data_IF_734489734330
#
_entry.id   IF_734489734330
#
_cell.length_a   1.000
_cell.length_b   1.000
_cell.length_c   1.000
_cell.angle_alpha   90.00
_cell.angle_beta   90.00
_cell.angle_gamma   90.00
#
_symmetry.space_group_name_H-M   'P 1'
#
loop_
_entity.id
_entity.type
_entity.pdbx_description
1 polymer ?
#
# COMPACT_ATOMS: atom_id res chain seq x y z
N UNK A 1 23.45 17.69 -13.80
CA UNK A 1 22.38 18.64 -14.50
C UNK A 1 21.03 17.26 -14.49
N UNK A 2 19.81 17.40 -13.40
CA UNK A 2 18.93 17.15 -13.83
C UNK A 2 17.76 18.03 -14.63
N UNK A 3 17.56 17.38 -15.96
CA UNK A 3 16.78 18.43 -16.61
C UNK A 3 15.27 19.34 -15.90
N UNK A 4 15.25 20.12 -15.23
CA UNK A 4 13.80 20.86 -15.10
C UNK A 4 12.70 19.76 -15.52
N UNK A 5 11.84 18.75 -15.26
CA UNK A 5 10.51 18.29 -15.90
C UNK A 5 10.34 18.74 -16.74
N UNK A 6 9.66 18.67 -17.41
CA UNK A 6 8.40 18.87 -18.77
C UNK A 6 7.72 19.56 -17.87
N UNK A 7 7.31 20.93 -18.17
CA UNK A 7 6.72 22.03 -17.45
C UNK A 7 5.15 21.35 -17.39
N UNK A 8 4.36 20.74 -18.61
CA UNK A 8 3.21 20.06 -18.60
C UNK A 8 3.00 19.00 -18.14
N UNK A 9 3.89 18.18 -17.78
CA UNK A 9 4.15 16.85 -16.86
C UNK A 9 3.92 17.20 -15.48
N UNK A 10 4.66 18.41 -15.19
CA UNK A 10 4.99 19.09 -13.32
C UNK A 10 2.93 19.80 -13.44
N UNK A 11 2.83 20.81 -14.43
CA UNK A 11 1.38 21.66 -13.92
C UNK A 11 0.22 20.13 -14.34
N UNK A 12 0.34 19.27 -14.77
CA UNK A 12 -0.45 18.00 -14.72
C UNK A 12 -0.86 17.41 -13.58
N UNK A 13 0.64 16.85 -12.78
CA UNK A 13 0.70 16.78 -11.53
C UNK A 13 0.19 17.13 -10.42
N UNK A 14 0.42 18.37 -10.25
CA UNK A 14 0.07 19.90 -9.62
C UNK A 14 -1.40 19.84 -9.65
N UNK A 15 -2.07 19.45 -10.97
CA UNK A 15 -3.45 19.76 -10.74
C UNK A 15 -4.11 18.68 -10.56
N UNK A 16 -3.72 17.34 -10.93
CA UNK A 16 -4.45 15.99 -10.41
C UNK A 16 -4.22 15.59 -9.02
N UNK A 17 -3.15 15.79 -8.28
CA UNK A 17 -2.83 16.07 -6.63
C UNK A 17 -3.79 17.11 -5.98
N UNK A 18 -3.65 18.24 -6.40
CA UNK A 18 -4.93 19.12 -5.79
C UNK A 18 -6.08 18.15 -5.77
N UNK A 19 -6.40 17.78 -7.00
CA UNK A 19 -8.37 17.07 -7.10
C UNK A 19 -7.94 15.68 -5.91
N UNK A 20 -7.04 15.06 -5.97
CA UNK A 20 -7.18 13.88 -5.08
C UNK A 20 -6.64 14.66 -3.58
N UNK A 21 -6.32 15.46 -3.17
CA UNK A 21 -6.22 16.11 -2.20
C UNK A 21 -7.83 16.84 -1.38
N UNK A 22 -8.52 17.51 -2.42
CA UNK A 22 -9.56 18.12 -2.52
C UNK A 22 -10.50 16.53 -2.26
N UNK A 23 -10.44 15.81 -3.07
CA UNK A 23 -11.32 14.94 -2.86
C UNK A 23 -11.53 14.06 -1.22
N UNK A 24 -9.98 14.24 -1.10
CA UNK A 24 -9.83 13.59 0.71
C UNK A 24 -10.86 14.54 1.57
N UNK A 25 -10.37 15.98 1.43
CA UNK A 25 -10.97 16.94 2.25
C UNK A 25 -12.59 17.15 2.33
N UNK A 26 -13.24 16.30 1.36
CA UNK A 26 -14.47 16.86 1.08
C UNK A 26 -15.27 15.50 1.62
N UNK A 27 -14.59 14.82 1.94
CA UNK A 27 -15.45 13.28 1.82
C UNK A 27 -14.66 12.51 3.54
N UNK A 28 -13.65 13.17 4.14
CA UNK A 28 -13.32 12.75 5.26
C UNK A 28 -14.21 13.05 6.38
N UNK A 29 -14.51 12.53 7.82
CA UNK A 29 -14.94 12.70 8.93
C UNK A 29 -13.82 12.35 9.79
N UNK A 30 -14.33 12.27 11.50
CA UNK A 30 -13.67 11.47 12.28
C UNK A 30 -13.46 9.97 11.90
N UNK A 31 -14.58 9.32 11.81
CA UNK A 31 -14.90 8.26 11.93
C UNK A 31 -14.84 7.68 10.11
N UNK A 32 -14.62 8.70 9.34
CA UNK A 32 -14.41 8.05 7.93
C UNK A 32 -13.16 9.05 7.28
N UNK A 33 -11.57 7.95 7.32
CA UNK A 33 -10.69 8.87 6.83
C UNK A 33 -10.28 8.70 5.56
N UNK A 34 -10.89 8.92 4.74
CA UNK A 34 -10.83 8.27 3.11
C UNK A 34 -11.49 9.29 2.30
N UNK A 35 -11.01 8.77 0.92
CA UNK A 35 -11.13 10.07 -0.04
C UNK A 35 -12.08 10.28 -0.81
N UNK A 36 -13.56 8.77 -0.57
CA UNK A 36 -14.60 8.55 -1.36
C UNK A 36 -15.67 8.21 -0.23
N UNK A 37 -17.01 8.27 -0.56
CA UNK A 37 -17.66 7.07 0.29
C UNK A 37 -17.58 5.69 0.35
N UNK A 38 -16.88 4.79 0.01
CA UNK A 38 -16.54 4.12 -0.33
C UNK A 38 -15.34 3.78 -0.64
N UNK A 39 -14.58 2.47 -0.22
CA UNK A 39 -13.38 1.85 -0.71
C UNK A 39 -13.86 0.70 -1.93
N UNK A 40 -12.79 0.35 -2.87
CA UNK A 40 -13.11 -0.05 -3.89
C UNK A 40 -11.89 -1.04 -4.21
N UNK A 41 -11.22 -0.91 -5.21
CA UNK A 41 -10.28 -1.56 -5.56
C UNK A 41 -9.01 -0.55 -5.23
N UNK A 42 -7.18 -1.00 -5.34
CA UNK A 42 -6.50 -0.62 -5.49
C UNK A 42 -5.76 0.45 -4.21
N UNK A 43 -6.76 0.60 -2.90
CA UNK A 43 -7.38 1.78 -2.19
C UNK A 43 -6.24 2.41 -2.05
N UNK A 44 -4.99 1.70 -1.09
CA UNK A 44 -3.62 2.02 -0.60
C UNK A 44 -2.81 3.18 -2.10
N UNK A 45 -3.26 2.96 -3.22
CA UNK A 45 -2.92 3.54 -3.99
C UNK A 45 -2.88 5.67 -4.10
N UNK A 46 -4.15 5.65 -2.85
CA UNK A 46 -4.43 6.74 -3.10
C UNK A 46 -3.69 7.61 -2.33
N UNK A 47 -3.57 7.16 -1.44
CA UNK A 47 -2.47 7.47 -0.01
C UNK A 47 -1.11 7.60 -0.57
N UNK A 48 -0.87 6.66 -1.70
CA UNK A 48 0.71 6.34 -1.72
C UNK A 48 0.96 8.20 -2.81
N UNK A 49 0.10 8.18 -3.62
CA UNK A 49 -0.03 9.12 -4.98
C UNK A 49 0.06 10.56 -3.84
N UNK A 50 -0.85 10.76 -2.94
CA UNK A 50 -0.51 12.27 -1.90
C UNK A 50 0.47 12.18 -1.22
N UNK A 51 1.48 10.87 -1.12
CA UNK A 51 2.17 11.11 -0.23
C UNK A 51 3.82 11.48 -1.42
N UNK A 52 3.44 10.69 -2.59
CA UNK A 52 4.19 10.56 -3.41
C UNK A 52 4.86 12.30 -3.82
N UNK A 53 3.25 12.77 -4.28
CA UNK A 53 3.21 14.31 -4.17
C UNK A 53 3.34 15.15 -3.28
N UNK A 54 3.04 14.94 -2.27
CA UNK A 54 3.04 16.14 -0.99
C UNK A 54 5.29 16.11 -0.90
N UNK A 55 5.50 14.77 -1.24
CA UNK A 55 7.15 14.69 -1.02
C UNK A 55 7.60 15.70 -1.98
N UNK A 56 7.49 15.45 -3.39
CA UNK A 56 7.66 16.10 -4.88
C UNK A 56 7.39 17.62 -4.97
N UNK A 57 5.58 17.87 -4.68
CA UNK A 57 5.28 18.96 -4.73
C UNK A 57 5.10 19.40 -2.77
N UNK A 58 6.03 20.44 -2.45
CA UNK A 58 6.39 20.37 -0.77
C UNK A 58 5.18 21.24 -0.19
N UNK A 59 4.14 20.15 -0.28
CA UNK A 59 3.06 20.60 0.44
C UNK A 59 2.61 19.52 1.50
N UNK A 60 2.84 20.39 2.21
CA UNK A 60 2.39 19.09 4.01
C UNK A 60 0.97 18.85 4.11
N UNK A 61 -0.12 19.67 3.63
CA UNK A 61 -1.36 19.02 3.48
C UNK A 61 -1.53 17.47 2.49
N UNK A 62 -1.10 17.37 1.27
CA UNK A 62 -1.04 16.24 0.77
C UNK A 62 -0.14 14.96 1.65
N UNK A 63 1.00 15.63 1.97
CA UNK A 63 1.78 14.22 2.96
C UNK A 63 0.75 14.23 4.63
N UNK A 64 0.41 14.86 5.13
CA UNK A 64 -0.68 14.67 6.14
C UNK A 64 -1.52 13.76 5.37
N UNK A 65 -2.52 14.32 4.78
CA UNK A 65 -3.35 13.26 4.14
C UNK A 65 -3.67 12.25 3.68
N UNK A 66 -1.97 11.58 3.45
CA UNK A 66 -1.87 11.00 2.75
C UNK A 66 -1.50 9.91 4.00
N UNK A 67 -0.57 10.26 4.73
CA UNK A 67 -0.56 9.71 6.29
C UNK A 67 -1.70 9.40 6.68
N UNK A 68 -2.89 9.92 6.92
CA UNK A 68 -3.91 9.77 7.97
C UNK A 68 -4.62 9.10 7.11
N UNK A 69 -5.20 9.30 5.80
CA UNK A 69 -5.65 7.69 5.16
C UNK A 69 -4.84 6.77 5.31
N UNK A 70 -3.99 6.55 5.05
CA UNK A 70 -2.85 5.15 4.81
C UNK A 70 -3.25 4.84 6.39
N UNK A 71 -2.98 5.36 7.13
CA UNK A 71 -3.12 4.66 8.79
C UNK A 71 -4.66 4.36 9.15
N UNK A 72 -5.76 4.66 8.65
CA UNK A 72 -6.56 4.61 9.43
C UNK A 72 -6.89 3.51 7.97
N UNK A 73 -6.62 3.25 6.60
CA UNK A 73 -6.88 1.94 5.74
C UNK A 73 -6.67 0.87 6.33
N UNK A 74 -4.74 0.88 6.91
CA UNK A 74 -3.95 -0.43 7.34
C UNK A 74 -4.50 -0.50 9.14
N UNK A 75 -5.11 0.08 9.66
CA UNK A 75 -6.09 -0.78 10.54
C UNK A 75 -7.04 -0.95 10.71
N UNK A 76 -8.10 -0.60 9.36
CA UNK A 76 -9.09 -0.94 9.35
C UNK A 76 -8.78 -2.99 8.24
N UNK A 77 -7.85 -2.70 7.16
CA UNK A 77 -7.37 -3.58 6.94
C UNK A 77 -6.31 -4.83 7.77
N UNK A 78 -6.25 -4.90 9.04
CA UNK A 78 -6.04 -5.59 10.10
C UNK A 78 -6.94 -6.22 10.98
N UNK A 79 -7.24 -7.67 10.62
CA UNK A 79 -7.78 -8.78 11.53
C UNK A 79 -7.64 -8.65 13.02
N UNK A 80 -8.77 -8.94 13.77
CA UNK A 80 -8.32 -9.06 14.92
C UNK A 80 -7.01 -9.93 15.31
N UNK A 81 -6.63 -11.35 14.76
CA UNK A 81 -5.42 -11.85 14.78
C UNK A 81 -4.13 -11.13 14.29
N UNK A 82 -4.33 -9.96 13.87
CA UNK A 82 -3.45 -9.55 13.60
C UNK A 82 -2.73 -9.34 12.11
N UNK A 83 -3.49 -10.35 11.19
CA UNK A 83 -3.40 -10.68 9.73
C UNK A 83 -3.76 -9.46 8.84
N UNK A 84 -3.18 -9.16 7.25
CA UNK A 84 -4.06 -8.04 6.45
C UNK A 84 -5.13 -9.08 5.85
N UNK A 85 -6.39 -8.19 5.67
CA UNK A 85 -7.28 -8.42 5.21
C UNK A 85 -7.87 -7.26 4.18
N UNK A 86 -7.40 -7.16 3.15
CA UNK A 86 -7.78 -6.11 1.91
C UNK A 86 -9.53 -5.99 1.73
N UNK A 87 -9.89 -4.90 1.31
CA UNK A 87 -11.09 -4.81 0.76
C UNK A 87 -12.10 -6.23 -0.09
N UNK A 88 -12.75 -6.59 0.32
CA UNK A 88 -13.02 -7.55 -0.45
C UNK A 88 -14.03 -7.15 -2.00
N UNK A 89 -13.82 -7.25 -2.85
CA UNK A 89 -14.52 -6.83 -4.32
C UNK A 89 -15.76 -7.48 -4.71
N UNK A 90 -16.33 -8.80 -3.64
CA UNK A 90 -17.78 -9.29 -3.21
C UNK A 90 -18.32 -7.93 -2.77
N UNK A 91 -18.36 -6.91 -3.00
CA UNK A 91 -19.30 -6.06 -2.44
C UNK A 91 -18.54 -4.63 -1.77
N UNK A 92 -17.53 -4.38 -2.02
CA UNK A 92 -17.07 -3.59 -1.70
C UNK A 92 -16.93 -3.17 -0.08
N UNK A 93 -16.92 -1.82 0.12
CA UNK A 93 -17.17 -0.96 1.82
C UNK A 93 -17.69 0.07 1.08
N UNK A 94 -19.08 0.31 1.59
CA UNK A 94 -19.61 1.64 1.63
C UNK A 94 -19.64 2.04 2.66
N UNK A 95 -19.61 3.60 3.27
CA UNK A 95 -19.72 4.33 4.27
C UNK A 95 -20.92 3.73 5.18
N UNK A 96 -20.59 2.75 6.43
CA UNK A 96 -22.34 2.55 7.14
C UNK A 96 -22.78 1.36 7.09
N UNK A 97 -22.18 0.67 5.85
CA UNK A 97 -22.21 -0.91 5.59
C UNK A 97 -21.43 -1.94 5.88
N UNK A 98 -21.96 -2.88 5.39
CA UNK A 98 -20.98 -3.51 5.94
C UNK A 98 -20.10 -4.30 5.00
N UNK A 99 -18.35 -3.89 5.30
CA UNK A 99 -17.52 -4.81 4.41
C UNK A 99 -17.61 -6.12 4.21
N UNK A 100 -17.51 -6.10 2.45
CA UNK A 100 -17.00 -7.16 2.04
C UNK A 100 -15.60 -7.75 2.22
N UNK A 101 -15.63 -9.32 2.86
CA UNK A 101 -14.06 -9.71 3.50
C UNK A 101 -13.65 -10.49 2.39
N UNK A 102 -14.31 -11.28 1.17
CA UNK A 102 -14.18 -12.10 0.52
C UNK A 102 -13.60 -11.58 -1.18
N UNK A 103 -13.05 -12.27 -2.00
CA UNK A 103 -12.61 -11.83 -3.68
C UNK A 103 -11.61 -10.87 -3.45
N UNK A 104 -10.25 -10.75 -2.05
CA UNK A 104 -9.31 -10.30 -2.33
C UNK A 104 -8.48 -10.62 -3.54
N UNK A 105 -7.83 -9.34 -3.39
CA UNK A 105 -7.24 -8.95 -4.75
C UNK A 105 -5.73 -9.42 -4.74
N UNK A 106 -4.55 -9.71 -5.39
CA UNK A 106 -3.03 -9.44 -4.85
C UNK A 106 -2.31 -8.21 -5.15
N UNK A 107 -3.12 -6.93 -6.00
CA UNK A 107 -2.68 -5.39 -6.34
C UNK A 107 -3.30 -5.00 -5.05
N UNK A 108 -4.17 -5.10 -3.94
CA UNK A 108 -4.45 -4.82 -2.48
C UNK A 108 -3.03 -4.58 -2.00
N UNK A 109 -2.58 -6.09 -2.02
CA UNK A 109 -1.71 -6.50 -0.96
C UNK A 109 -0.78 -5.21 -1.33
N UNK A 110 -0.08 -5.72 -2.77
CA UNK A 110 0.74 -4.49 -3.26
C UNK A 110 0.92 -3.15 -3.35
N UNK A 111 -0.06 -2.59 -3.38
CA UNK A 111 -0.77 -1.33 -2.87
C UNK A 111 -0.15 -0.90 -1.73
N UNK A 112 -0.69 -1.59 -0.69
CA UNK A 112 -0.49 -1.91 0.87
C UNK A 112 1.00 -1.24 1.03
N UNK A 113 1.44 -2.32 0.36
CA UNK A 113 3.26 -2.45 0.43
C UNK A 113 3.85 -1.47 -0.26
N UNK A 114 3.47 -0.80 -1.05
CA UNK A 114 4.36 0.06 -1.73
C UNK A 114 3.94 1.61 -1.09
N UNK A 115 2.61 1.41 -0.36
CA UNK A 115 2.43 2.65 0.10
C UNK A 115 3.12 2.95 1.22
N UNK A 116 2.87 2.10 2.46
CA UNK A 116 3.66 1.84 3.44
C UNK A 116 5.37 1.98 3.70
N UNK A 117 6.07 1.74 2.45
CA UNK A 117 7.56 1.91 2.02
C UNK A 117 7.55 3.12 2.20
N UNK A 118 6.71 4.02 1.00
CA UNK A 118 6.66 5.43 0.97
C UNK A 118 6.55 6.26 2.22
N UNK A 119 5.68 5.62 3.20
CA UNK A 119 5.29 6.46 4.60
C UNK A 119 6.53 6.29 5.49
N UNK A 120 7.19 5.11 5.03
CA UNK A 120 8.23 4.92 5.80
C UNK A 120 9.48 5.60 5.78
N UNK A 121 9.33 5.97 3.96
CA UNK A 121 10.91 6.61 3.91
C UNK A 121 10.65 8.49 3.81
N UNK A 122 9.29 8.43 4.15
CA UNK A 122 8.67 10.01 4.61
C UNK A 122 9.29 10.41 6.17
N UNK A 123 8.67 9.31 6.87
CA UNK A 123 8.52 9.51 8.51
C UNK A 123 9.56 8.50 9.26
N UNK A 124 10.56 8.03 8.69
CA UNK A 124 10.93 7.01 9.43
C UNK A 124 10.67 5.63 10.22
N UNK A 125 9.27 5.74 10.61
CA UNK A 125 8.57 4.97 11.33
C UNK A 125 8.27 3.72 10.89
N UNK A 126 9.00 3.04 11.82
CA UNK A 126 9.33 1.43 11.90
C UNK A 126 7.78 0.61 11.59
N UNK A 127 6.65 1.65 11.71
CA UNK A 127 5.51 0.85 12.69
C UNK A 127 4.99 0.95 10.61
N UNK A 128 5.46 1.43 9.89
CA UNK A 128 5.27 1.20 8.53
C UNK A 128 5.57 -0.02 7.59
N UNK A 129 7.02 -0.32 8.16
CA UNK A 129 7.60 -1.46 7.58
C UNK A 129 7.04 -2.41 7.70
N UNK A 130 6.48 -3.09 9.24
CA UNK A 130 5.75 -3.44 9.77
C UNK A 130 4.38 -3.83 9.10
N UNK A 131 3.65 -2.89 8.80
CA UNK A 131 2.34 -2.53 8.21
C UNK A 131 2.41 -3.06 6.29
N UNK A 132 3.80 -3.03 6.11
CA UNK A 132 4.37 -3.56 4.69
C UNK A 132 4.71 -4.90 4.30
N UNK A 133 4.99 -5.80 5.59
CA UNK A 133 5.15 -6.89 5.79
C UNK A 133 4.03 -7.75 6.15
N UNK A 134 3.46 -7.00 7.19
CA UNK A 134 1.77 -7.82 7.56
C UNK A 134 0.85 -7.81 5.71
N UNK A 135 1.22 -6.91 5.39
CA UNK A 135 0.66 -6.88 3.47
C UNK A 135 0.91 -7.77 2.78
N UNK A 136 2.37 -7.85 2.90
CA UNK A 136 3.36 -8.96 2.36
C UNK A 136 3.10 -10.76 2.66
N UNK A 137 2.93 -10.73 3.83
CA UNK A 137 2.77 -11.77 4.01
C UNK A 137 1.50 -12.75 4.00
N UNK A 138 0.49 -11.58 3.65
CA UNK A 138 -1.39 -11.91 2.65
C UNK A 138 -0.78 -13.16 1.68
N UNK A 139 0.59 -12.85 0.62
CA UNK A 139 0.17 -13.75 0.01
C UNK A 139 1.10 -15.28 -0.02
N UNK A 140 1.46 -15.27 1.29
CA UNK A 140 2.47 -16.15 2.37
C UNK A 140 1.60 -17.47 3.03
N UNK A 141 -0.10 -16.61 2.91
CA UNK A 141 -0.38 -17.35 3.55
C UNK A 141 -1.00 -17.03 4.86
N UNK A 142 -0.26 -15.68 5.56
CA UNK A 142 -0.85 -14.80 6.35
C UNK A 142 -2.26 -14.33 6.20
N UNK A 143 -3.05 -15.29 5.79
CA UNK A 143 -4.84 -14.50 5.43
C UNK A 143 -5.42 -15.17 6.48
N UNK A 144 -7.09 -14.95 5.84
CA UNK A 144 -8.18 -15.74 6.36
C UNK A 144 -8.26 -17.27 6.05
N UNK A 145 -7.69 -17.61 5.31
CA UNK A 145 -7.78 -19.38 4.49
C UNK A 145 -6.35 -19.69 5.38
N UNK A 146 -5.44 -19.18 5.89
CA UNK A 146 -4.21 -19.81 6.26
C UNK A 146 -3.39 -20.51 5.16
N UNK A 147 -3.90 -20.16 3.22
CA UNK A 147 -3.53 -20.70 2.11
C UNK A 147 -2.44 -19.58 1.38
N UNK A 148 -1.70 -19.98 0.95
CA UNK A 148 -0.43 -19.27 0.02
C UNK A 148 -1.47 -19.13 -1.32
N UNK A 149 -1.23 -17.79 -1.21
CA UNK A 149 -1.68 -17.86 -2.94
C UNK A 149 -0.09 -17.80 -4.14
N UNK A 150 0.96 -17.33 -3.79
CA UNK A 150 2.44 -17.57 -4.06
C UNK A 150 2.79 -18.80 -4.37
N UNK A 151 2.77 -19.17 -5.36
CA UNK A 151 3.43 -20.87 -5.65
C UNK A 151 4.97 -21.15 -6.05
N UNK A 152 5.47 -21.45 -4.97
CA UNK A 152 7.17 -20.92 -5.15
C UNK A 152 8.16 -22.18 -6.38
N UNK A 153 6.99 -22.97 -6.67
CA UNK A 153 7.32 -24.36 -7.68
C UNK A 153 7.33 -23.42 -8.68
N UNK A 154 6.01 -22.91 -9.09
CA UNK A 154 5.26 -22.51 -10.62
C UNK A 154 6.10 -20.90 -10.93
N UNK A 155 6.36 -20.52 -9.49
CA UNK A 155 6.64 -18.77 -9.57
C UNK A 155 5.14 -18.12 -9.53
N UNK A 156 4.57 -18.55 -10.01
CA UNK A 156 3.23 -17.92 -10.37
C UNK A 156 2.17 -17.25 -8.77
N UNK A 157 1.44 -16.42 -8.97
CA UNK A 157 0.77 -16.22 -7.81
C UNK A 157 -0.74 -16.12 -8.09
N UNK A 158 -1.47 -16.67 -7.28
CA UNK A 158 -2.99 -16.86 -7.41
C UNK A 158 -3.75 -15.64 -8.07
N UNK A 159 -4.88 -15.30 -8.31
CA UNK A 159 -5.42 -14.32 -8.43
C UNK A 159 -6.32 -13.51 -7.46
N UNK A 160 -6.42 -14.17 -6.41
CA UNK A 160 -7.77 -13.93 -5.12
C UNK A 160 -7.87 -14.88 -4.25
N UNK A 161 -8.24 -14.82 -3.04
CA UNK A 161 -8.79 -15.17 -1.99
C UNK A 161 -10.31 -15.23 -2.00
N UNK A 162 -11.06 -16.55 -2.47
CA UNK A 162 -12.66 -16.72 -2.44
C UNK A 162 -13.01 -17.12 -0.54
N UNK A 163 -13.97 -17.46 -0.57
CA UNK A 163 -14.68 -17.78 0.79
C UNK A 163 -13.77 -18.77 1.85
N UNK A 164 -13.60 -20.05 0.60
CA UNK A 164 -12.72 -21.14 0.82
C UNK A 164 -11.87 -21.85 0.22
N UNK A 165 -11.68 -20.68 -1.15
CA UNK A 165 -9.81 -21.54 -1.95
C UNK A 165 -9.79 -20.14 -2.26
N UNK A 166 -8.44 -20.49 -2.50
CA UNK A 166 -7.60 -19.71 -3.26
C UNK A 166 -8.21 -19.67 -4.91
N UNK A 167 -7.97 -18.57 -5.41
CA UNK A 167 -8.66 -18.64 -7.14
C UNK A 167 -7.57 -19.17 -7.58
N UNK A 168 -7.63 -20.59 -8.49
CA UNK A 168 -7.11 -21.53 -9.71
C UNK A 168 -6.10 -20.40 -10.10
N UNK A 169 -6.87 -19.63 -11.14
CA UNK A 169 -6.15 -18.80 -12.16
C UNK A 169 -5.32 -18.11 -11.80
N UNK A 170 -3.81 -17.68 -12.17
CA UNK A 170 -2.42 -17.53 -12.38
C UNK A 170 -2.02 -16.17 -13.33
N UNK A 171 -2.89 -15.14 -13.04
CA UNK A 171 -2.61 -13.62 -14.13
C UNK A 171 -1.27 -13.12 -14.14
N UNK A 172 -0.81 -12.86 -14.76
CA UNK A 172 0.33 -11.86 -15.15
C UNK A 172 0.17 -10.63 -13.76
N UNK A 173 -1.30 -10.05 -14.05
CA UNK A 173 -0.86 -9.05 -12.73
C UNK A 173 -0.69 -9.52 -11.12
N UNK A 174 -1.25 -10.87 -10.50
CA UNK A 174 -1.25 -11.46 -9.66
C UNK A 174 0.70 -11.75 -8.89
N UNK A 175 1.16 -11.82 -10.39
CA UNK A 175 2.22 -11.85 -10.56
C UNK A 175 3.25 -11.00 -10.34
N UNK A 176 3.17 -10.11 -10.83
CA UNK A 176 4.09 -9.01 -11.21
C UNK A 176 3.60 -8.33 -9.48
N UNK A 177 2.38 -8.12 -8.91
CA UNK A 177 2.00 -7.80 -7.75
C UNK A 177 3.07 -8.29 -6.60
N UNK A 178 3.34 -9.24 -6.37
CA UNK A 178 3.96 -10.11 -5.86
C UNK A 178 5.55 -9.62 -5.75
N UNK A 179 5.81 -9.95 -7.57
CA UNK A 179 7.64 -9.58 -7.80
C UNK A 179 7.54 -8.35 -7.22
N UNK A 180 6.91 -7.66 -7.73
CA UNK A 180 7.35 -5.96 -7.34
C UNK A 180 7.12 -5.90 -5.53
N UNK A 181 6.42 -6.33 -4.67
CA UNK A 181 6.20 -6.17 -3.44
C UNK A 181 7.34 -7.16 -3.13
N UNK A 182 7.96 -8.45 -3.13
CA UNK A 182 9.10 -8.74 -3.02
C UNK A 182 10.19 -8.01 -3.45
N UNK A 183 10.24 -7.36 -4.16
CA UNK A 183 11.64 -6.33 -4.71
C UNK A 183 11.77 -5.12 -4.08
N UNK A 184 10.79 -4.67 -4.48
CA UNK A 184 10.29 -3.22 -3.18
C UNK A 184 10.74 -3.59 -1.53
N UNK A 185 10.58 -4.50 -1.04
CA UNK A 185 10.77 -5.18 0.24
C UNK A 185 12.42 -5.36 0.31
N UNK A 186 12.97 -6.02 -0.47
CA UNK A 186 14.25 -6.05 -0.27
C UNK A 186 14.94 -4.90 -0.85
N UNK A 187 14.98 -3.90 -1.78
CA UNK A 187 15.40 -2.64 -1.51
C UNK A 187 15.42 -1.83 -0.47
N UNK A 188 14.05 -1.74 0.09
CA UNK A 188 14.56 -1.16 1.72
C UNK A 188 15.28 -1.76 2.53
N UNK A 189 15.21 -3.41 3.33
CA UNK A 189 16.06 -3.86 3.84
C UNK A 189 17.28 -3.92 3.22
N UNK A 190 17.97 -3.23 1.92
CA UNK A 190 19.70 -3.84 1.27
C UNK A 190 19.89 -2.24 2.06
N UNK A 191 19.39 -1.40 1.49
CA UNK A 191 19.40 0.46 2.02
C UNK A 191 19.39 0.06 3.32
N UNK A 192 18.80 -0.52 4.66
CA UNK A 192 18.56 -0.81 5.86
C UNK A 192 20.23 -1.22 6.25
N UNK A 193 20.45 -2.39 6.20
CA UNK A 193 21.64 -3.16 6.11
C UNK A 193 22.92 -2.26 5.55
N UNK A 194 23.10 -1.27 4.60
CA UNK A 194 24.24 -0.46 4.01
C UNK A 194 24.33 0.54 5.22
N UNK A 195 23.02 1.48 5.63
CA UNK A 195 22.89 2.11 6.28
C UNK A 195 23.76 1.72 7.95
N UNK A 196 23.46 0.67 8.58
CA UNK A 196 23.78 0.66 9.76
C UNK A 196 25.29 0.36 9.49
N UNK A 197 25.84 -0.61 8.06
CA UNK A 197 27.15 -0.93 8.39
C UNK A 197 28.35 0.86 8.06
N UNK A 198 27.23 1.94 7.35
CA UNK A 198 28.48 3.10 7.41
C UNK A 198 28.17 3.65 8.76
N UNK A 199 27.16 3.78 9.65
CA UNK A 199 27.04 4.41 11.04
C UNK A 199 28.08 3.48 12.07
N UNK A 200 28.26 2.33 11.85
CA UNK A 200 29.20 1.42 12.66
C UNK A 200 30.25 1.94 12.31
N UNK A 201 31.00 2.40 10.75
CA UNK A 201 32.28 2.52 10.25
C UNK A 201 32.42 4.07 10.79
N UNK A 202 31.32 4.91 11.15
CA UNK A 202 31.93 6.26 11.35
C UNK A 202 32.07 5.96 12.61
N UNK A 203 31.51 5.63 13.76
CA UNK A 203 31.89 5.14 15.43
C UNK A 203 33.07 4.72 15.92
N UNK A 204 33.74 3.38 14.79
CA UNK A 204 34.91 2.77 14.99
C UNK A 204 36.19 3.39 14.87
N UNK A 205 36.06 4.69 14.35
CA UNK A 205 36.76 5.58 14.07
C UNK A 205 37.41 7.24 14.72
#
# INVERSE_FOLDING_TARGET
QKYSGDRMANQVSEELAGRLLRSYQDHRSDDWRWFERRLTYCNAALSHALLICGKSIPNSAMTDAGLESLQWLAGLQCSSEGHFVPIGSNGFYESGHERARFDQQPIEAQAMVSACLEAFRITGDKHWNKEARRAFEWFLGRNDLKLPLYDATTGGCRDGLHPDRPNENQGAESTLAFLQSLLELRLVEQTYLSMEALFKRTIST
#
